data_IF_550581146372
#
_entry.id   IF_550581146372
#
_cell.length_a   1.000
_cell.length_b   1.000
_cell.length_c   1.000
_cell.angle_alpha   90.00
_cell.angle_beta   90.00
_cell.angle_gamma   90.00
#
_symmetry.space_group_name_H-M   'P 1'
#
loop_
_entity.id
_entity.type
_entity.pdbx_description
1 polymer ?
#
# COMPACT_ATOMS: atom_id res chain seq x y z
N UNK A 1 -3.57 7.98 2.90
CA UNK A 1 -3.16 9.35 1.98
C UNK A 1 -4.24 8.37 0.22
N UNK A 2 -4.49 9.90 -0.22
CA UNK A 2 -5.07 10.19 -1.74
C UNK A 2 -4.89 10.46 -2.37
N UNK A 3 -4.66 9.63 -3.60
CA UNK A 3 -4.19 10.09 -5.20
C UNK A 3 -5.74 10.48 -6.15
N UNK A 4 -5.18 11.35 -6.49
CA UNK A 4 -6.51 11.83 -8.14
C UNK A 4 -6.51 11.04 -8.54
N UNK A 5 -7.75 10.20 -8.76
CA UNK A 5 -8.28 9.67 -10.32
C UNK A 5 -8.23 9.98 -11.19
N UNK A 6 -9.22 11.39 -11.19
CA UNK A 6 -9.07 12.13 -12.28
C UNK A 6 -7.87 12.39 -13.21
N UNK A 7 -6.91 12.71 -12.11
CA UNK A 7 -5.47 13.04 -13.09
C UNK A 7 -4.61 11.64 -13.63
N UNK A 8 -5.07 10.25 -13.10
CA UNK A 8 -4.66 9.60 -13.88
C UNK A 8 -5.38 9.31 -14.58
N UNK A 9 -6.60 9.42 -15.04
CA UNK A 9 -7.18 8.72 -15.89
C UNK A 9 -7.14 9.98 -17.64
N UNK A 10 -6.97 11.64 -17.14
CA UNK A 10 -6.04 12.43 -17.90
C UNK A 10 -5.14 11.55 -18.73
N UNK A 11 -4.05 11.38 -17.41
CA UNK A 11 -2.76 10.47 -18.21
C UNK A 11 -3.29 9.51 -19.20
N UNK A 12 -4.04 8.72 -19.07
CA UNK A 12 -3.99 7.50 -19.77
C UNK A 12 -5.14 8.05 -21.09
N UNK A 13 -5.57 8.71 -21.42
CA UNK A 13 -6.13 9.86 -22.38
C UNK A 13 -5.34 10.40 -23.08
N UNK A 14 -3.90 11.10 -22.75
CA UNK A 14 -3.45 11.77 -23.28
C UNK A 14 -1.50 11.03 -23.77
N UNK A 15 -1.85 9.74 -22.79
CA UNK A 15 -0.34 9.46 -23.04
C UNK A 15 -0.57 8.05 -23.77
N UNK A 16 -1.54 7.61 -24.10
CA UNK A 16 -2.33 6.00 -23.96
C UNK A 16 -1.55 5.31 -23.02
N UNK A 17 -1.31 5.54 -22.11
CA UNK A 17 -0.70 4.20 -20.89
C UNK A 17 -1.86 3.80 -20.11
N UNK A 18 -2.26 2.90 -19.24
CA UNK A 18 -3.75 2.55 -19.12
C UNK A 18 -3.35 3.29 -18.03
N UNK A 19 -4.34 3.37 -17.06
CA UNK A 19 -4.24 4.01 -15.61
C UNK A 19 -4.19 2.61 -14.68
N UNK A 20 -4.14 1.26 -14.85
CA UNK A 20 -3.60 0.33 -13.96
C UNK A 20 -2.00 0.08 -14.22
N UNK A 21 -1.70 0.35 -15.19
CA UNK A 21 -0.15 0.73 -15.25
C UNK A 21 0.68 1.45 -14.44
N UNK A 22 -0.03 2.54 -14.63
CA UNK A 22 -0.02 3.88 -13.95
C UNK A 22 0.21 3.68 -11.69
N UNK A 23 -1.30 3.10 -11.83
CA UNK A 23 -1.67 2.30 -10.49
C UNK A 23 -0.44 1.03 -10.21
N UNK A 24 -0.12 0.26 -10.87
CA UNK A 24 0.84 -0.39 -10.62
C UNK A 24 2.46 0.22 -10.03
N UNK A 25 2.80 1.05 -11.29
CA UNK A 25 3.83 1.76 -11.02
C UNK A 25 3.85 2.78 -9.54
N UNK A 26 2.58 3.33 -9.28
CA UNK A 26 2.58 3.77 -8.41
C UNK A 26 2.45 3.10 -7.21
N UNK A 27 1.88 1.91 -6.87
CA UNK A 27 2.30 1.06 -5.92
C UNK A 27 3.48 0.50 -5.71
N UNK A 28 4.27 0.25 -6.43
CA UNK A 28 5.69 -0.08 -6.99
C UNK A 28 6.70 1.25 -5.88
N UNK A 29 6.34 1.99 -6.14
CA UNK A 29 7.23 3.53 -5.68
C UNK A 29 6.79 3.67 -4.03
N UNK A 30 5.52 3.94 -4.08
CA UNK A 30 4.85 3.50 -2.54
C UNK A 30 5.57 2.46 -1.90
N UNK A 31 5.33 1.49 -1.82
CA UNK A 31 5.98 0.05 -1.39
C UNK A 31 7.66 0.63 -1.04
N UNK A 32 7.86 0.79 -2.05
CA UNK A 32 9.45 0.69 -1.99
C UNK A 32 9.84 2.20 -0.81
N UNK A 33 8.89 3.16 -0.84
CA UNK A 33 9.35 4.04 -0.15
C UNK A 33 8.88 4.32 1.28
N UNK A 34 7.61 2.96 1.86
CA UNK A 34 7.18 2.53 2.78
C UNK A 34 8.19 1.76 3.32
N UNK A 35 9.04 0.30 2.86
CA UNK A 35 10.26 -0.14 3.43
C UNK A 35 11.36 0.54 3.48
N UNK A 36 11.28 1.84 3.47
CA UNK A 36 12.13 3.07 4.21
C UNK A 36 11.75 3.47 5.24
N UNK A 37 10.91 3.09 5.45
CA UNK A 37 10.52 3.57 7.05
C UNK A 37 10.46 2.97 8.46
N UNK A 38 10.84 3.27 9.42
CA UNK A 38 11.12 2.43 10.44
C UNK A 38 9.86 1.89 11.22
N UNK A 39 10.56 0.73 11.16
CA UNK A 39 9.19 -0.12 11.66
C UNK A 39 8.44 -0.82 10.77
N UNK A 40 8.67 -0.51 9.39
CA UNK A 40 8.03 -1.17 8.60
C UNK A 40 8.10 -3.28 8.81
N UNK A 41 7.10 -3.36 8.25
CA UNK A 41 6.75 -4.90 7.84
C UNK A 41 7.38 -5.27 6.83
N UNK A 42 8.05 -6.58 7.26
CA UNK A 42 8.64 -7.20 5.87
C UNK A 42 7.95 -7.57 4.61
N UNK A 43 6.37 -8.33 4.92
CA UNK A 43 5.30 -8.71 3.95
C UNK A 43 4.45 -7.63 4.20
N UNK A 44 4.49 -6.26 3.28
CA UNK A 44 3.67 -5.52 3.05
C UNK A 44 2.95 -5.40 1.58
N UNK A 45 1.89 -4.59 1.43
CA UNK A 45 1.51 -4.49 -0.06
C UNK A 45 0.75 -3.07 0.31
N UNK A 46 0.89 -2.24 -1.17
CA UNK A 46 0.20 -0.99 -1.16
C UNK A 46 -1.12 -1.55 -1.96
N UNK A 47 -2.53 -0.92 -1.34
CA UNK A 47 -3.97 -1.14 -1.50
C UNK A 47 -4.23 0.06 -1.95
N UNK A 48 -5.00 0.05 -3.25
CA UNK A 48 -5.37 1.49 -3.69
C UNK A 48 -6.91 1.31 -4.39
N UNK A 49 -7.85 1.64 -3.29
CA UNK A 49 -8.99 2.08 -3.75
C UNK A 49 -9.51 2.58 -5.06
N UNK A 50 -9.81 2.45 -6.31
CA UNK A 50 -9.82 2.68 -8.03
C UNK A 50 -10.93 3.70 -7.90
N UNK A 51 -11.85 3.62 -7.07
CA UNK A 51 -12.99 4.62 -6.92
C UNK A 51 -12.74 6.17 -6.45
N UNK A 52 -12.01 6.15 -4.95
CA UNK A 52 -11.84 6.84 -4.51
C UNK A 52 -10.18 7.71 -4.36
N UNK A 53 -9.23 6.73 -4.61
CA UNK A 53 -7.80 6.80 -4.58
C UNK A 53 -7.49 6.74 -3.42
N UNK A 54 -8.02 6.00 -2.73
CA UNK A 54 -7.57 6.03 -1.02
C UNK A 54 -6.61 4.91 -0.95
N UNK A 55 -5.58 5.53 -0.26
CA UNK A 55 -4.03 4.47 -0.83
C UNK A 55 -4.24 3.88 1.08
N UNK A 56 -3.73 2.38 0.93
CA UNK A 56 -3.73 2.09 2.74
C UNK A 56 -1.86 1.06 2.09
N UNK A 57 -1.44 0.92 3.47
CA UNK A 57 -0.68 -0.01 3.44
C UNK A 57 -0.99 -0.97 4.20
N UNK A 58 -1.31 -2.18 3.91
CA UNK A 58 -1.32 -3.42 4.49
C UNK A 58 0.07 -4.42 4.77
N UNK A 59 0.34 -4.58 5.95
CA UNK A 59 0.73 -5.44 6.21
C UNK A 59 0.33 -6.52 6.14
N UNK A 60 1.21 -8.23 6.25
CA UNK A 60 0.63 -9.28 6.32
C UNK A 60 1.48 -10.47 7.12
N UNK A 61 0.99 -10.89 7.71
CA UNK A 61 1.82 -12.25 8.51
C UNK A 61 1.66 -13.56 7.57
N UNK A 62 2.59 -14.39 7.37
CA UNK A 62 2.03 -15.77 6.74
C UNK A 62 2.79 -16.72 7.14
N UNK A 63 2.15 -18.03 7.39
CA UNK A 63 2.62 -18.81 7.97
C UNK A 63 4.03 -19.94 7.13
N UNK A 64 4.25 -20.93 7.48
CA UNK A 64 6.05 -21.54 6.90
C UNK A 64 5.19 -21.84 5.40
N UNK A 65 3.97 -21.67 4.77
CA UNK A 65 3.80 -22.64 3.88
C UNK A 65 3.31 -21.37 3.08
N UNK A 66 3.58 -20.24 3.08
CA UNK A 66 3.43 -18.90 2.54
C UNK A 66 1.36 -18.07 2.45
N UNK A 67 0.52 -19.19 3.12
CA UNK A 67 -0.67 -18.89 4.15
C UNK A 67 -0.58 -17.63 4.45
N UNK A 68 -1.89 -16.93 4.19
CA UNK A 68 -1.53 -15.50 4.85
C UNK A 68 -2.64 -15.42 6.16
N UNK A 69 -2.12 -15.69 7.55
CA UNK A 69 -2.83 -15.77 8.98
C UNK A 69 -3.27 -14.62 9.58
N UNK A 70 -2.73 -13.41 9.08
CA UNK A 70 -3.46 -12.05 9.73
C UNK A 70 -3.12 -11.04 8.70
N UNK A 71 -3.88 -10.25 8.24
CA UNK A 71 -3.50 -8.82 7.71
C UNK A 71 -3.90 -7.44 8.63
N UNK A 72 -3.23 -6.59 8.13
CA UNK A 72 -3.47 -5.22 9.11
C UNK A 72 -3.25 -3.94 8.31
N UNK A 73 -3.99 -3.08 8.94
CA UNK A 73 -3.40 -1.54 8.12
C UNK A 73 -2.17 -0.92 8.89
N UNK A 74 -1.08 -1.03 8.29
CA UNK A 74 0.25 -0.75 8.93
C UNK A 74 0.55 0.99 8.00
N UNK A 75 -0.68 1.57 7.56
CA UNK A 75 -0.39 3.08 6.97
C UNK A 75 0.48 4.12 7.89
N UNK A 76 1.32 4.25 7.50
CA UNK A 76 2.28 5.06 8.60
C UNK A 76 1.11 6.22 8.78
N UNK A 77 0.81 6.25 10.15
CA UNK A 77 -0.29 7.89 10.14
C UNK A 77 1.08 8.41 10.68
N UNK A 78 1.18 10.15 9.97
CA UNK A 78 2.38 11.00 10.20
C UNK A 78 1.92 11.21 12.16
N UNK A 79 3.42 10.48 12.24
CA UNK A 79 3.66 10.47 14.33
C UNK A 79 2.56 10.82 14.91
N UNK A 80 2.04 9.54 15.47
CA UNK A 80 1.53 8.95 17.34
C UNK A 80 1.22 7.90 17.39
N UNK A 81 2.12 7.70 17.96
CA UNK A 81 2.06 5.98 19.08
C UNK A 81 1.77 5.02 18.04
N UNK A 82 2.88 3.93 18.04
CA UNK A 82 2.62 2.33 17.96
C UNK A 82 1.75 1.80 18.02
N UNK A 83 0.69 1.59 18.07
CA UNK A 83 0.01 0.24 18.41
C UNK A 83 0.32 -0.85 17.45
N UNK A 84 1.58 -1.27 17.57
CA UNK A 84 1.58 -3.19 17.26
C UNK A 84 0.56 -4.62 17.84
N UNK A 85 0.37 -4.86 16.76
CA UNK A 85 -0.46 -5.91 16.77
C UNK A 85 0.33 -6.88 17.85
N UNK A 86 -0.28 -7.69 18.82
CA UNK A 86 0.20 -8.58 20.02
C UNK A 86 0.80 -9.51 19.01
N UNK A 87 2.71 -9.75 18.94
CA UNK A 87 2.97 -10.93 19.14
C UNK A 87 2.13 -11.97 19.32
N UNK A 88 1.82 -13.09 19.00
CA UNK A 88 1.30 -14.26 19.17
C UNK A 88 2.53 -14.64 19.43
N UNK A 89 2.86 -15.77 20.83
CA UNK A 89 4.28 -16.30 21.19
C UNK A 89 3.94 -17.88 20.54
#
# INVERSE_FOLDING_TARGET
MNIDMAALHAIEADKGISVDVVVETIKSALLTAYRHTEGHQPDARIDIDRKTGAVRVIARETDADGNVISEWDDTPRVSAGSRRPPRVR
#
